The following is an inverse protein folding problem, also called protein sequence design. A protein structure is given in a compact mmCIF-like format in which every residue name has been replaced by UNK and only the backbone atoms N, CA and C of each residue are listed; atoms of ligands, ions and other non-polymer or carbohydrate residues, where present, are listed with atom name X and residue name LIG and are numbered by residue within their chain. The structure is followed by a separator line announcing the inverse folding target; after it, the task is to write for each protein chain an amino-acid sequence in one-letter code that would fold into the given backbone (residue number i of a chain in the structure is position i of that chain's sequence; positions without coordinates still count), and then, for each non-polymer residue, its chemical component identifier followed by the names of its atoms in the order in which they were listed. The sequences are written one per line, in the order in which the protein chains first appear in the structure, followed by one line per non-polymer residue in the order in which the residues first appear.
data_IF_229188003783
#
_entry.id   IF_229188003783
#
_cell.length_a   1.000
_cell.length_b   1.000
_cell.length_c   1.000
_cell.angle_alpha   90.00
_cell.angle_beta   90.00
_cell.angle_gamma   90.00
#
_symmetry.space_group_name_H-M   'P 1'
#
loop_
_entity.id
_entity.type
_entity.pdbx_description
1 polymer ?
#
# COMPACT_ATOMS: atom_id res chain seq x y z
N UNK A 1 46.91 52.80 14.93
CA UNK A 1 45.06 52.42 13.98
C UNK A 1 45.84 51.36 13.38
N UNK A 2 45.11 50.51 12.71
CA UNK A 2 43.11 49.86 14.11
C UNK A 2 43.06 48.68 13.98
N UNK A 3 42.80 48.05 14.29
CA UNK A 3 42.18 46.82 15.16
C UNK A 3 41.17 46.03 14.00
N UNK A 4 41.37 45.14 13.90
CA UNK A 4 39.85 44.30 12.98
C UNK A 4 40.48 43.24 12.18
N UNK A 5 39.88 41.99 12.17
CA UNK A 5 39.06 41.33 13.04
C UNK A 5 38.93 39.41 13.02
N UNK A 6 39.04 39.26 14.22
CA UNK A 6 39.24 36.96 14.12
C UNK A 6 37.43 36.97 13.85
N UNK A 7 37.16 36.28 13.17
CA UNK A 7 35.83 34.78 13.50
C UNK A 7 34.82 35.60 12.11
N UNK A 8 35.10 34.78 11.31
CA UNK A 8 33.78 34.60 10.35
C UNK A 8 34.02 33.42 9.51
N UNK A 9 34.88 32.14 9.54
CA UNK A 9 35.24 30.91 9.31
C UNK A 9 34.67 30.13 9.97
N UNK A 10 34.38 30.14 11.37
CA UNK A 10 33.68 29.24 11.96
C UNK A 10 31.88 29.14 11.78
N UNK A 11 31.52 30.44 11.09
CA UNK A 11 29.79 30.72 11.38
C UNK A 11 29.45 29.66 9.96
N UNK A 12 30.40 29.71 9.03
CA UNK A 12 29.52 28.95 7.37
C UNK A 12 29.30 27.20 7.76
N UNK A 13 29.54 26.69 8.65
CA UNK A 13 29.95 25.05 9.46
C UNK A 13 28.68 24.98 9.98
N UNK A 14 27.86 25.75 10.76
CA UNK A 14 26.58 25.67 11.12
C UNK A 14 25.08 25.73 10.69
N UNK A 15 25.69 26.59 9.53
CA UNK A 15 24.41 26.46 9.22
C UNK A 15 23.78 25.17 8.04
N UNK A 16 25.12 24.21 7.94
CA UNK A 16 24.85 23.23 7.30
C UNK A 16 24.31 21.88 7.74
N UNK A 17 23.38 22.43 9.14
CA UNK A 17 23.14 21.40 10.56
C UNK A 17 21.73 21.63 9.90
N UNK A 18 21.10 22.60 9.16
CA UNK A 18 19.68 23.03 9.66
C UNK A 18 18.99 22.69 7.74
N UNK A 19 19.73 21.46 6.94
CA UNK A 19 18.95 20.41 6.07
C UNK A 19 17.50 19.94 6.84
N UNK A 20 16.71 20.71 6.90
CA UNK A 20 15.59 19.41 7.00
C UNK A 20 15.45 18.05 7.19
N UNK A 21 15.69 17.03 7.93
CA UNK A 21 15.82 16.00 8.21
C UNK A 21 14.15 15.75 7.86
N UNK A 22 13.46 16.33 6.94
CA UNK A 22 12.11 15.76 6.29
C UNK A 22 12.36 14.27 5.91
N UNK A 23 12.17 13.45 7.26
CA UNK A 23 12.21 12.37 7.26
C UNK A 23 10.51 12.16 6.47
N UNK A 24 10.59 11.71 5.03
CA UNK A 24 9.10 11.73 4.39
C UNK A 24 8.11 10.97 5.20
N UNK A 25 6.78 10.77 5.23
CA UNK A 25 6.31 10.18 6.27
C UNK A 25 6.49 8.60 6.36
N UNK A 26 6.27 8.04 7.94
CA UNK A 26 7.04 6.72 7.96
C UNK A 26 5.96 6.11 7.14
N UNK A 27 7.01 4.92 6.56
CA UNK A 27 6.22 3.71 5.82
C UNK A 27 5.93 2.79 7.21
N UNK A 28 4.78 2.58 6.89
CA UNK A 28 4.10 0.81 8.17
C UNK A 28 4.16 0.00 7.35
N UNK A 29 5.01 -1.39 8.55
CA UNK A 29 3.75 -2.63 7.50
C UNK A 29 2.54 -2.81 6.96
N UNK A 30 2.17 -3.36 5.83
CA UNK A 30 1.03 -3.92 5.60
C UNK A 30 1.50 -5.36 5.09
N UNK A 31 0.24 -6.16 5.64
CA UNK A 31 0.37 -7.91 4.97
C UNK A 31 -0.78 -7.74 4.16
N UNK A 32 -0.97 -8.52 3.23
CA UNK A 32 -1.91 -8.93 2.31
C UNK A 32 -1.84 -10.25 1.61
N UNK A 33 -2.96 -10.80 2.08
CA UNK A 33 -3.03 -12.49 2.04
C UNK A 33 -4.20 -12.46 0.52
N UNK A 34 -3.99 -13.40 -0.51
CA UNK A 34 -4.56 -13.94 -1.49
C UNK A 34 -5.13 -15.50 -1.34
N UNK A 35 -6.56 -15.27 -1.41
CA UNK A 35 -7.19 -16.18 -1.03
C UNK A 35 -7.79 -16.93 -2.36
N UNK A 36 -8.22 -18.00 -2.63
CA UNK A 36 -9.59 -18.59 -3.38
C UNK A 36 -9.81 -19.72 -2.96
N UNK A 37 -11.11 -19.45 -3.05
CA UNK A 37 -11.99 -19.80 -2.41
C UNK A 37 -12.54 -21.18 -3.19
N UNK A 38 -12.05 -20.59 -4.31
CA UNK A 38 -12.51 -22.67 -5.55
C UNK A 38 -11.49 -23.82 -5.30
N UNK A 39 -10.28 -23.00 -4.46
CA UNK A 39 -8.59 -23.80 -4.36
C UNK A 39 -9.01 -24.41 -2.61
N UNK A 40 -8.20 -25.02 -3.15
CA UNK A 40 -8.00 -26.18 -1.46
C UNK A 40 -6.23 -25.21 -1.41
N UNK A 41 -5.88 -25.24 -1.69
CA UNK A 41 -4.47 -23.91 -1.85
C UNK A 41 -4.31 -23.26 -0.49
N UNK A 42 -3.09 -23.37 -0.10
CA UNK A 42 -2.75 -22.57 1.21
C UNK A 42 -2.67 -21.04 0.62
N UNK A 43 -3.19 -20.02 1.63
CA UNK A 43 -3.25 -18.56 0.93
C UNK A 43 -1.41 -18.09 0.66
N UNK A 44 -1.85 -17.67 -0.41
CA UNK A 44 -0.52 -16.75 -0.40
C UNK A 44 -0.48 -15.32 0.00
N UNK A 45 0.71 -15.37 0.86
CA UNK A 45 0.86 -14.10 1.94
C UNK A 45 1.97 -12.97 1.30
N UNK A 46 1.66 -11.59 1.37
CA UNK A 46 2.66 -10.51 0.74
C UNK A 46 2.72 -9.73 2.05
N UNK A 47 3.94 -9.19 2.27
CA UNK A 47 4.70 -8.11 3.23
C UNK A 47 4.87 -6.96 2.25
N UNK A 48 4.41 -5.47 2.47
CA UNK A 48 4.72 -4.59 2.12
C UNK A 48 4.77 -3.41 2.57
N UNK A 49 4.97 -2.26 2.30
CA UNK A 49 4.73 -0.98 3.65
C UNK A 49 4.14 -0.15 2.42
N UNK A 50 3.13 0.67 3.46
CA UNK A 50 2.35 1.88 3.10
C UNK A 50 2.84 2.84 4.25
N UNK A 51 2.74 4.22 3.47
CA UNK A 51 2.71 5.29 3.80
C UNK A 51 1.27 6.19 4.03
N UNK A 52 1.05 6.25 5.99
CA UNK A 52 0.06 7.10 6.08
C UNK A 52 -1.13 7.85 4.99
N UNK A 53 -2.28 7.59 4.97
CA UNK A 53 -3.25 8.33 4.25
C UNK A 53 -3.25 7.44 2.77
N UNK A 54 -1.89 6.56 1.90
CA UNK A 54 -1.86 6.29 0.91
C UNK A 54 -3.44 5.05 0.61
N UNK A 55 -3.33 4.79 -0.64
CA UNK A 55 -4.94 4.26 -0.82
C UNK A 55 -3.83 2.73 -1.21
N UNK A 56 -4.48 1.62 -0.88
CA UNK A 56 -4.41 0.47 -1.28
C UNK A 56 -4.07 0.09 -2.49
N UNK A 57 -4.42 0.58 -3.44
CA UNK A 57 -4.13 0.47 -5.00
C UNK A 57 -2.21 0.76 -5.01
N UNK A 58 -1.95 1.73 -3.89
CA UNK A 58 -0.20 2.15 -3.57
C UNK A 58 0.56 0.72 -2.68
N UNK A 59 0.08 0.61 -2.36
CA UNK A 59 0.50 -1.00 -2.15
C UNK A 59 0.02 -2.10 -2.57
N UNK A 60 -0.51 -2.56 -3.60
CA UNK A 60 -0.91 -3.68 -4.84
C UNK A 60 0.12 -2.72 -5.82
N UNK A 61 0.84 -2.02 -5.75
CA UNK A 61 1.48 -1.23 -6.77
C UNK A 61 3.23 -1.55 -6.30
N UNK A 62 3.07 -1.58 -4.99
CA UNK A 62 4.76 -1.74 -4.68
C UNK A 62 4.75 -3.13 -4.28
N UNK A 63 3.98 -3.90 -3.97
CA UNK A 63 4.05 -4.88 -4.31
C UNK A 63 4.27 -5.84 -5.58
N UNK A 64 3.37 -4.99 -6.68
CA UNK A 64 3.77 -5.49 -7.89
C UNK A 64 5.57 -5.57 -8.34
N UNK A 65 5.66 -4.35 -8.05
CA UNK A 65 7.22 -3.50 -8.26
C UNK A 65 8.41 -4.39 -7.90
N UNK A 66 7.72 -5.26 -6.33
CA UNK A 66 8.81 -5.48 -5.70
C UNK A 66 8.93 -7.22 -5.62
N UNK A 67 8.00 -7.41 -5.84
CA UNK A 67 7.85 -8.70 -5.76
C UNK A 67 7.21 -9.85 -6.88
N UNK A 68 7.91 -10.47 -7.76
CA UNK A 68 7.60 -10.93 -9.01
C UNK A 68 6.22 -11.49 -9.34
N UNK A 69 6.11 -12.51 -8.45
CA UNK A 69 5.29 -13.57 -7.93
C UNK A 69 3.80 -12.64 -7.92
N UNK A 70 3.88 -11.36 -7.66
CA UNK A 70 2.45 -10.72 -6.99
C UNK A 70 2.57 -10.02 -8.30
N UNK A 71 1.34 -10.12 -9.06
CA UNK A 71 0.35 -9.61 -10.11
C UNK A 71 -0.40 -9.05 -9.69
N UNK A 72 -1.26 -8.05 -10.38
CA UNK A 72 -2.41 -8.04 -10.22
C UNK A 72 -3.25 -6.67 -11.74
N UNK A 73 -3.86 -6.46 -12.05
CA UNK A 73 -4.50 -5.50 -13.20
C UNK A 73 -5.86 -5.42 -12.20
N UNK A 74 -6.02 -3.94 -12.53
CA UNK A 74 -7.13 -3.14 -12.38
C UNK A 74 -8.07 -2.25 -13.70
N UNK A 75 -9.36 -2.65 -13.60
CA UNK A 75 -10.38 -2.44 -14.92
C UNK A 75 -10.71 -0.62 -14.31
N UNK A 76 -10.76 0.32 -15.12
CA UNK A 76 -11.25 1.74 -14.84
C UNK A 76 -12.86 1.47 -15.37
N UNK A 77 -14.11 2.04 -14.52
CA UNK A 77 -15.27 1.87 -14.30
C UNK A 77 -15.82 2.89 -14.51
N UNK A 78 -16.35 3.88 -15.24
CA UNK A 78 -17.10 5.39 -15.10
C UNK A 78 -17.86 5.75 -14.21
N UNK A 79 -19.09 4.49 -13.76
CA UNK A 79 -19.69 4.96 -12.51
C UNK A 79 -19.03 4.57 -11.27
N UNK A 80 -17.95 4.08 -10.80
CA UNK A 80 -17.56 3.07 -9.71
C UNK A 80 -16.09 3.46 -9.15
N UNK A 81 -15.29 4.15 -10.84
CA UNK A 81 -13.79 3.52 -11.20
C UNK A 81 -12.63 2.71 -10.89
N UNK A 82 -11.71 2.53 -10.59
CA UNK A 82 -10.78 1.12 -9.95
C UNK A 82 -11.32 0.22 -9.80
N UNK A 83 -11.80 -1.19 -10.58
CA UNK A 83 -12.24 -2.45 -10.52
C UNK A 83 -10.91 -3.61 -10.37
N UNK A 84 -10.86 -3.85 -8.76
CA UNK A 84 -9.61 -5.07 -9.10
C UNK A 84 -10.47 -5.90 -9.79
N UNK A 85 -9.60 -6.40 -11.63
CA UNK A 85 -9.84 -7.24 -11.92
C UNK A 85 -9.34 -8.63 -12.33
N UNK A 86 -7.82 -8.85 -11.93
CA UNK A 86 -7.17 -9.86 -11.46
C UNK A 86 -6.30 -9.94 -10.08
N UNK A 87 -5.68 -10.84 -9.69
CA UNK A 87 -4.76 -11.03 -8.84
C UNK A 87 -3.99 -12.51 -8.87
N UNK A 88 -2.39 -12.42 -9.38
CA UNK A 88 -1.80 -13.81 -9.73
C UNK A 88 -2.52 -14.26 -10.93
N UNK A 89 -3.27 -13.96 -11.92
CA UNK A 89 -3.51 -14.70 -13.63
C UNK A 89 -4.73 -14.88 -13.15
N UNK A 90 -5.08 -14.77 -11.69
CA UNK A 90 -6.75 -14.92 -11.71
C UNK A 90 -8.03 -14.02 -11.92
N UNK A 91 -8.28 -13.88 -12.77
CA UNK A 91 -9.88 -13.10 -13.22
C UNK A 91 -10.62 -13.38 -12.64
N UNK A 92 -11.49 -12.04 -12.26
CA UNK A 92 -13.19 -12.27 -11.81
C UNK A 92 -13.88 -11.99 -13.35
N UNK A 93 -15.35 -12.01 -13.29
CA UNK A 93 -15.57 -12.33 -14.03
C UNK A 93 -17.55 -12.47 -13.80
N UNK A 94 -17.96 -12.44 -14.94
CA UNK A 94 -19.64 -12.63 -14.39
C UNK A 94 -19.62 -13.72 -13.17
N UNK A 95 -19.47 -14.55 -12.88
CA UNK A 95 -19.72 -15.51 -11.81
C UNK A 95 -18.28 -15.49 -10.77
N UNK A 96 -17.71 -14.36 -10.46
CA UNK A 96 -17.22 -14.52 -9.87
C UNK A 96 -16.08 -13.09 -9.58
N UNK A 97 -15.57 -12.96 -8.65
CA UNK A 97 -15.05 -11.52 -7.83
C UNK A 97 -14.21 -11.57 -6.93
N UNK A 98 -13.04 -10.57 -7.00
CA UNK A 98 -12.14 -10.18 -5.96
C UNK A 98 -13.03 -9.41 -4.95
N UNK A 99 -13.05 -9.88 -4.00
CA UNK A 99 -13.67 -9.66 -2.68
C UNK A 99 -12.55 -9.03 -1.44
N UNK A 100 -12.60 -7.72 -1.48
CA UNK A 100 -11.77 -6.94 -0.10
C UNK A 100 -11.95 -7.05 1.04
N UNK A 101 -10.99 -7.69 2.01
CA UNK A 101 -11.38 -7.43 3.74
C UNK A 101 -10.33 -6.60 4.57
N UNK A 102 -10.79 -6.27 5.31
CA UNK A 102 -10.00 -5.90 6.28
C UNK A 102 -10.06 -6.39 7.25
N UNK A 103 -8.92 -6.86 7.86
CA UNK A 103 -8.84 -7.20 9.38
C UNK A 103 -8.16 -6.24 9.83
N UNK A 104 -8.46 -6.02 11.33
CA UNK A 104 -7.68 -4.83 12.12
C UNK A 104 -8.38 -5.91 13.67
N UNK A 105 -7.12 -5.80 14.47
CA UNK A 105 -7.35 -6.88 15.53
C UNK A 105 -8.26 -7.42 15.73
N UNK A 106 -8.28 -8.45 15.14
CA UNK A 106 -9.16 -9.46 14.69
C UNK A 106 -10.39 -9.73 14.48
N UNK A 107 -11.14 -8.16 13.72
CA UNK A 107 -12.42 -7.73 13.51
C UNK A 107 -11.74 -7.95 11.91
N UNK A 108 -13.00 -8.85 11.29
CA UNK A 108 -12.50 -8.99 9.63
C UNK A 108 -13.74 -7.84 9.33
N UNK A 109 -13.81 -6.98 8.10
CA UNK A 109 -14.49 -6.21 7.96
C UNK A 109 -14.84 -6.61 6.40
N UNK A 110 -15.86 -6.58 5.59
CA UNK A 110 -15.77 -6.43 4.14
C UNK A 110 -15.64 -4.89 3.70
N UNK A 111 -14.93 -4.83 3.23
CA UNK A 111 -14.83 -3.42 2.22
C UNK A 111 -16.21 -3.10 1.33
N UNK A 112 -16.61 -1.84 1.22
CA UNK A 112 -17.19 -1.25 0.37
C UNK A 112 -16.98 -0.39 -0.30
N UNK A 113 -15.54 -0.40 -0.53
CA UNK A 113 -14.82 0.80 -1.37
C UNK A 113 -13.98 -0.09 -2.20
N UNK A 114 -13.65 0.36 -3.44
CA UNK A 114 -12.62 -0.49 -4.12
C UNK A 114 -10.60 0.37 -3.62
N UNK A 115 -9.84 -0.23 -4.01
CA UNK A 115 -8.34 -0.38 -4.14
C UNK A 115 -8.19 0.72 -4.39
N UNK A 116 -8.76 1.87 -5.10
CA UNK A 116 -8.29 2.96 -5.38
C UNK A 116 -9.10 4.16 -4.12
N UNK A 117 -9.60 3.93 -3.66
CA UNK A 117 -10.25 4.75 -2.12
C UNK A 117 -10.04 4.08 -0.80
N UNK A 118 -9.56 2.96 -0.79
CA UNK A 118 -9.20 2.38 0.86
C UNK A 118 -8.55 3.06 1.13
N UNK A 119 -8.05 3.31 1.85
CA UNK A 119 -6.93 3.52 3.05
C UNK A 119 -6.56 2.90 4.35
N UNK A 120 -6.00 1.79 3.96
CA UNK A 120 -4.96 1.10 5.06
C UNK A 120 -4.75 1.60 6.02
N UNK A 121 -5.09 0.75 7.29
CA UNK A 121 -4.52 1.31 8.32
C UNK A 121 -3.16 0.49 8.81
N UNK A 122 -2.40 1.59 9.78
CA UNK A 122 -0.91 1.07 10.05
C UNK A 122 -1.26 -0.51 10.16
N UNK A 123 -0.32 -1.08 10.56
CA UNK A 123 -0.44 -3.31 10.88
C UNK A 123 -1.63 -3.79 10.46
N UNK A 124 -2.46 -3.31 9.42
CA UNK A 124 -3.51 -3.70 8.97
C UNK A 124 -3.52 -5.03 7.74
N UNK A 125 -4.22 -6.01 7.96
CA UNK A 125 -4.31 -7.14 7.07
C UNK A 125 -4.79 -7.06 5.96
N UNK A 126 -4.96 -7.03 5.00
CA UNK A 126 -5.97 -6.95 3.39
C UNK A 126 -5.97 -8.48 2.93
N UNK A 127 -6.51 -8.91 3.28
CA UNK A 127 -7.55 -9.91 2.44
C UNK A 127 -7.91 -10.04 1.11
N UNK A 128 -7.41 -10.11 0.06
CA UNK A 128 -8.23 -10.41 -1.09
C UNK A 128 -8.42 -12.14 -1.88
N UNK A 129 -9.46 -12.03 -1.61
CA UNK A 129 -10.31 -12.96 -1.65
C UNK A 129 -11.20 -13.22 -2.74
N UNK A 130 -10.60 -14.60 -4.15
CA UNK A 130 -11.70 -14.61 -4.75
C UNK A 130 -12.72 -15.69 -4.50
N UNK A 131 -14.22 -15.19 -5.09
CA UNK A 131 -15.26 -16.02 -4.86
C UNK A 131 -16.39 -15.65 -5.99
N UNK A 132 -17.61 -16.96 -5.44
CA UNK A 132 -18.45 -17.00 -6.52
C UNK A 132 -19.61 -15.40 -6.33
N UNK A 133 -19.64 -14.82 -7.10
CA UNK A 133 -20.76 -13.69 -7.30
C UNK A 133 -21.99 -14.70 -7.06
N UNK A 134 -22.87 -14.20 -6.60
CA UNK A 134 -24.64 -14.48 -6.21
C UNK A 134 -25.32 -14.36 -7.58
#
# INVERSE_FOLDING_TARGET
MAATTFLVTLGCLLLLQGIFSDKGPEAVPLTLTVENTFSNAVPDTYVTSIVEGSVLLSALRRLQESQQDFKFTVKEDPDFGLFLESVNELSGDKSSYWEILAENSGELTRLDVGVGCYKPKAFEHIILRFKKSF
#
